data_IF_772004543906
#
_entry.id   IF_772004543906
#
_cell.length_a   1.000
_cell.length_b   1.000
_cell.length_c   1.000
_cell.angle_alpha   90.00
_cell.angle_beta   90.00
_cell.angle_gamma   90.00
#
_symmetry.space_group_name_H-M   'P 1'
#
loop_
_entity.id
_entity.type
_entity.pdbx_description
1 polymer ?
#
# COMPACT_ATOMS: atom_id res chain seq x y z
N UNK A 1 -15.45 -0.96 15.58
CA UNK A 1 -14.46 -0.79 14.55
C UNK A 1 -13.74 0.54 14.72
N UNK A 2 -12.75 0.89 14.32
CA UNK A 2 -11.87 2.62 14.57
C UNK A 2 -10.95 2.12 13.44
N UNK A 3 -10.55 3.40 13.01
CA UNK A 3 -9.50 3.51 11.92
C UNK A 3 -8.08 4.28 12.73
N UNK A 4 -6.81 4.41 12.00
CA UNK A 4 -5.84 5.41 12.59
C UNK A 4 -5.95 6.56 12.12
N UNK A 5 -6.65 7.42 11.17
CA UNK A 5 -6.50 8.33 10.08
C UNK A 5 -5.68 8.26 8.90
N UNK A 6 -5.58 9.52 8.83
CA UNK A 6 -4.98 9.54 7.28
C UNK A 6 -3.32 9.81 7.68
N UNK A 7 -2.03 9.00 6.96
CA UNK A 7 -0.54 9.35 7.21
C UNK A 7 0.22 9.29 6.11
N UNK A 8 0.72 10.73 5.84
CA UNK A 8 1.17 10.40 4.36
C UNK A 8 2.46 10.06 5.01
N UNK A 9 3.05 8.87 3.53
CA UNK A 9 4.07 8.60 3.48
C UNK A 9 5.17 8.95 3.48
N UNK A 10 6.07 10.32 3.99
CA UNK A 10 6.91 11.24 3.68
C UNK A 10 8.23 10.38 3.93
N UNK A 11 8.75 9.54 4.64
CA UNK A 11 10.21 9.35 5.09
C UNK A 11 10.67 7.93 4.49
N UNK A 12 10.75 7.32 3.29
CA UNK A 12 11.44 6.02 2.91
C UNK A 12 12.62 5.71 3.99
N UNK A 13 12.59 4.52 4.49
CA UNK A 13 13.62 4.11 5.24
C UNK A 13 15.00 3.80 4.54
N UNK A 14 14.23 3.81 3.01
CA UNK A 14 15.88 3.14 2.37
C UNK A 14 16.40 4.26 1.74
N UNK A 15 15.75 5.61 1.89
CA UNK A 15 16.92 6.65 1.33
C UNK A 15 16.33 7.08 -0.02
N UNK A 16 15.80 5.95 -0.99
CA UNK A 16 15.75 6.28 -2.42
C UNK A 16 14.36 6.72 -2.78
N UNK A 17 14.19 7.22 -4.01
CA UNK A 17 13.14 7.95 -4.99
C UNK A 17 12.23 6.59 -4.17
N UNK A 18 10.99 7.66 -3.45
CA UNK A 18 9.97 6.95 -3.64
C UNK A 18 9.10 6.63 -4.64
N UNK A 19 7.64 5.76 -5.03
CA UNK A 19 7.23 5.34 -5.60
C UNK A 19 7.31 5.70 -6.87
N UNK A 20 8.96 4.80 -7.16
CA UNK A 20 9.58 4.58 -8.57
C UNK A 20 9.15 3.28 -9.10
N UNK A 21 8.99 2.90 -10.01
CA UNK A 21 8.49 1.73 -10.67
C UNK A 21 9.58 0.53 -10.82
N UNK A 22 8.66 -0.44 -9.77
CA UNK A 22 9.46 -1.58 -9.81
C UNK A 22 10.47 -1.63 -8.49
N UNK A 23 10.11 -0.66 -7.86
CA UNK A 23 10.75 -0.64 -6.38
C UNK A 23 9.58 -0.57 -5.31
N UNK A 24 9.88 -1.25 -4.35
CA UNK A 24 9.29 -1.35 -2.94
C UNK A 24 9.80 -0.19 -1.75
N UNK A 25 9.12 0.34 -1.15
CA UNK A 25 9.23 1.62 -0.42
C UNK A 25 8.72 1.15 1.15
N UNK A 26 9.67 1.08 1.97
CA UNK A 26 9.49 1.10 2.91
C UNK A 26 9.16 2.14 4.21
N UNK A 27 7.83 2.61 5.31
CA UNK A 27 7.57 3.37 6.02
C UNK A 27 7.06 2.65 7.23
N UNK A 28 7.77 4.17 7.95
CA UNK A 28 7.59 3.63 9.59
C UNK A 28 6.42 5.18 9.66
N UNK A 29 5.28 4.38 10.20
CA UNK A 29 3.93 5.02 10.66
C UNK A 29 3.35 4.79 11.96
N UNK A 30 3.11 6.05 12.81
CA UNK A 30 2.81 5.96 14.30
C UNK A 30 0.98 5.65 14.20
N UNK A 31 0.47 4.49 14.52
CA UNK A 31 -0.79 4.70 14.62
C UNK A 31 -1.40 3.59 16.03
N UNK A 32 -2.72 3.73 16.44
CA UNK A 32 -3.17 3.09 17.50
C UNK A 32 -3.30 1.53 17.35
N UNK A 33 -3.00 0.69 18.36
CA UNK A 33 -3.30 -0.76 17.97
C UNK A 33 -4.81 -1.13 17.72
N UNK A 34 -4.72 -1.20 16.09
CA UNK A 34 -5.90 -1.70 15.07
C UNK A 34 -6.34 -3.28 15.37
N UNK A 35 -5.59 -4.07 16.37
CA UNK A 35 -5.74 -5.06 15.93
C UNK A 35 -5.81 -5.82 14.86
N UNK A 36 -6.55 -6.86 14.26
CA UNK A 36 -6.80 -7.25 13.20
C UNK A 36 -7.19 -6.33 11.85
N UNK A 37 -6.29 -6.40 11.20
CA UNK A 37 -6.70 -5.54 9.75
C UNK A 37 -7.76 -6.13 9.43
N UNK A 38 -9.11 -5.16 8.48
CA UNK A 38 -9.74 -5.76 7.61
C UNK A 38 -9.71 -4.75 6.20
N UNK A 39 -9.27 -3.81 6.41
CA UNK A 39 -8.84 -3.05 4.92
C UNK A 39 -8.10 -2.03 4.82
N UNK A 40 -7.53 -1.52 4.20
CA UNK A 40 -6.59 -0.23 3.91
C UNK A 40 -6.92 0.31 2.87
N UNK A 41 -6.83 1.95 2.96
CA UNK A 41 -6.97 3.13 2.19
C UNK A 41 -5.40 3.60 1.82
N UNK A 42 -5.51 3.10 0.38
CA UNK A 42 -4.39 3.86 -0.30
C UNK A 42 -4.44 5.57 -1.04
N UNK A 43 -4.11 6.26 -0.86
CA UNK A 43 -4.43 7.54 -1.71
C UNK A 43 -3.14 8.03 -2.55
N UNK A 44 -3.33 9.05 -3.23
CA UNK A 44 -2.32 9.31 -3.91
C UNK A 44 -2.13 11.06 -4.32
N UNK A 45 -1.70 12.43 -4.20
CA UNK A 45 -1.78 13.59 -4.33
C UNK A 45 -2.23 14.42 -5.52
N UNK A 46 -2.36 13.35 -6.55
CA UNK A 46 -2.76 13.28 -7.84
C UNK A 46 -1.71 14.30 -8.97
N UNK A 47 -0.38 14.65 -7.63
CA UNK A 47 0.45 15.75 -7.99
C UNK A 47 1.37 15.57 -9.46
N UNK A 48 1.37 15.99 -10.47
CA UNK A 48 2.36 15.93 -11.78
C UNK A 48 1.84 14.72 -13.25
N UNK A 49 1.96 14.82 -14.27
CA UNK A 49 1.72 14.01 -15.14
C UNK A 49 1.77 12.61 -15.23
N UNK A 50 2.69 12.12 -13.88
CA UNK A 50 3.29 11.14 -13.91
C UNK A 50 2.74 10.24 -12.23
N UNK A 51 1.65 10.58 -12.10
CA UNK A 51 1.19 10.25 -10.93
C UNK A 51 0.31 9.13 -10.65
N UNK A 52 0.35 8.52 -11.97
CA UNK A 52 0.15 7.12 -11.60
C UNK A 52 0.80 5.99 -11.28
N UNK A 53 0.86 5.48 -10.57
CA UNK A 53 1.52 4.14 -10.29
C UNK A 53 0.83 2.46 -10.11
N UNK A 54 1.34 1.74 -10.61
CA UNK A 54 0.84 0.59 -10.80
C UNK A 54 0.92 0.16 -8.60
N UNK A 55 0.33 -0.59 -8.01
CA UNK A 55 0.31 -1.24 -6.97
C UNK A 55 0.27 -2.45 -7.36
N UNK A 56 1.10 -3.04 -6.57
CA UNK A 56 0.84 -4.69 -6.46
C UNK A 56 0.43 -5.23 -5.51
N UNK A 57 0.88 -4.80 -3.87
CA UNK A 57 0.47 -5.37 -2.92
C UNK A 57 1.05 -4.05 -1.89
N UNK A 58 0.38 -3.70 -0.54
CA UNK A 58 0.58 -3.39 0.58
C UNK A 58 1.06 -4.35 1.56
N UNK A 59 2.27 -4.63 2.15
CA UNK A 59 2.33 -5.02 3.34
C UNK A 59 2.23 -4.13 4.66
N UNK A 60 1.47 -4.70 5.99
CA UNK A 60 1.56 -3.81 6.79
C UNK A 60 2.26 -5.05 8.47
N UNK A 61 3.24 -4.53 8.93
CA UNK A 61 3.84 -5.40 10.52
C UNK A 61 4.19 -4.50 11.13
N UNK A 62 3.32 -4.79 12.26
CA UNK A 62 4.02 -4.14 13.95
C UNK A 62 5.08 -3.74 13.90
N UNK A 63 5.52 -3.21 14.83
CA UNK A 63 7.30 -2.84 14.80
C UNK A 63 7.35 -3.17 15.95
N UNK A 64 6.87 -4.23 16.36
CA UNK A 64 7.25 -5.54 17.44
C UNK A 64 8.03 -6.82 17.62
N UNK A 65 9.10 -6.98 18.55
CA UNK A 65 9.56 -7.61 17.78
C UNK A 65 8.87 -9.16 18.53
N UNK A 66 8.15 -9.11 19.36
CA UNK A 66 7.28 -10.32 19.05
C UNK A 66 5.90 -10.50 18.80
N UNK A 67 5.67 -9.54 18.22
CA UNK A 67 4.69 -9.92 16.44
C UNK A 67 5.06 -9.89 15.43
N UNK A 68 5.65 -11.33 14.90
CA UNK A 68 6.28 -11.11 13.45
C UNK A 68 4.80 -11.38 12.30
N UNK A 69 3.41 -11.13 12.67
CA UNK A 69 2.79 -11.45 11.76
C UNK A 69 2.49 -10.23 10.40
N UNK A 70 2.59 -10.68 9.22
CA UNK A 70 2.75 -9.39 8.13
C UNK A 70 1.26 -9.31 7.53
N UNK A 71 0.90 -8.62 7.83
CA UNK A 71 -0.63 -8.39 6.80
C UNK A 71 -0.36 -7.80 5.06
N UNK A 72 -1.11 -8.79 4.02
CA UNK A 72 -1.24 -8.80 2.75
C UNK A 72 -2.13 -7.85 2.35
N UNK A 73 -1.93 -6.82 1.56
CA UNK A 73 -3.39 -6.12 0.84
C UNK A 73 -2.80 -6.21 -0.51
N UNK A 74 -3.17 -7.77 -1.75
CA UNK A 74 -2.93 -7.30 -3.06
C UNK A 74 -3.70 -6.43 -3.69
N UNK A 75 -3.75 -5.63 -4.47
CA UNK A 75 -4.02 -5.00 -5.55
C UNK A 75 -3.93 -5.14 -7.17
N UNK A 76 -2.93 -5.36 -7.01
CA UNK A 76 -2.62 -5.43 -8.86
C UNK A 76 -2.80 -4.30 -9.60
N UNK A 77 -3.17 -3.74 -9.60
CA UNK A 77 -3.78 -2.25 -10.35
C UNK A 77 -2.90 -1.32 -10.58
N UNK A 78 -3.67 -0.15 -11.14
CA UNK A 78 -2.81 0.84 -11.39
C UNK A 78 -3.81 1.92 -10.78
N UNK A 79 -2.88 2.46 -9.68
CA UNK A 79 -3.94 4.03 -8.92
C UNK A 79 -3.28 5.02 -9.76
N UNK A 80 -4.72 5.19 -10.67
CA UNK A 80 -4.76 6.68 -11.70
C UNK A 80 -4.78 7.85 -11.07
N UNK A 81 -4.54 9.02 -11.66
CA UNK A 81 -3.90 10.20 -11.64
C UNK A 81 -5.74 11.06 -10.99
N UNK A 82 -6.85 9.73 -11.98
CA UNK A 82 -8.27 10.05 -10.99
C UNK A 82 -9.13 9.53 -9.98
N UNK A 83 -8.35 8.70 -9.53
CA UNK A 83 -8.49 7.82 -8.57
C UNK A 83 -7.54 7.90 -7.35
N UNK A 84 -7.86 9.47 -6.32
CA UNK A 84 -7.33 10.11 -5.34
C UNK A 84 -7.27 8.99 -4.32
N UNK A 85 -8.11 8.08 -3.89
CA UNK A 85 -7.80 7.13 -2.83
C UNK A 85 -8.81 5.52 -2.75
N UNK A 86 -8.18 4.59 -2.85
CA UNK A 86 -8.50 2.89 -2.94
C UNK A 86 -8.85 2.71 -1.80
N UNK A 87 -9.92 1.67 -1.56
CA UNK A 87 -10.14 0.83 -0.69
C UNK A 87 -9.40 -0.65 -0.88
N UNK A 88 -8.76 -1.56 -0.12
CA UNK A 88 -8.42 -2.62 -0.56
C UNK A 88 -8.28 -3.14 0.41
N UNK A 89 -9.41 -4.52 0.32
CA UNK A 89 -9.70 -5.29 1.50
C UNK A 89 -9.12 -6.59 1.63
N UNK A 90 -8.37 -7.32 2.90
CA UNK A 90 -8.25 -8.17 3.43
C UNK A 90 -7.97 -9.79 2.56
N UNK A 91 -7.55 -10.05 1.75
CA UNK A 91 -7.82 -11.34 1.02
C UNK A 91 -8.31 -11.14 0.26
N UNK A 92 -8.48 -9.70 -0.72
CA UNK A 92 -8.68 -9.75 -2.11
C UNK A 92 -7.76 -9.94 -2.81
N UNK A 93 -7.48 -10.93 -3.51
CA UNK A 93 -6.78 -11.85 -5.15
C UNK A 93 -7.59 -11.34 -5.89
N UNK A 94 -6.98 -9.54 -6.50
CA UNK A 94 -7.70 -9.68 -8.06
C UNK A 94 -6.67 -10.11 -8.83
N UNK A 95 -7.77 -11.68 -9.70
CA UNK A 95 -6.66 -12.25 -10.17
C UNK A 95 -5.95 -11.49 -11.54
N UNK A 96 -4.55 -11.22 -11.61
CA UNK A 96 -3.79 -11.34 -12.41
C UNK A 96 -3.93 -12.39 -13.26
N UNK A 97 -4.70 -12.01 -14.43
CA UNK A 97 -4.76 -12.74 -15.60
C UNK A 97 -3.30 -13.47 -16.15
N UNK A 98 -2.85 -13.78 -16.10
CA UNK A 98 -1.94 -14.67 -16.35
C UNK A 98 -1.84 -14.02 -17.90
N UNK A 99 -1.18 -13.48 -18.51
CA UNK A 99 -0.57 -13.11 -19.35
C UNK A 99 0.09 -14.15 -19.79
N UNK A 100 0.02 -15.51 -20.10
CA UNK A 100 0.64 -16.48 -21.27
C UNK A 100 1.16 -15.32 -22.10
N UNK A 101 2.27 -15.31 -22.16
CA UNK A 101 3.31 -15.06 -23.72
C UNK A 101 3.17 -15.70 -24.71
N UNK A 102 3.22 -15.44 -26.08
CA UNK A 102 2.42 -16.67 -26.98
C UNK A 102 3.70 -17.17 -27.56
#
# INVERSE_FOLDING_TARGET
EGDCGKRFLKCNIDGNKKFASGKTNSFLIKAVDLGYLENIIIGHDGVGPDSSWKLQCVMIRKDDPEFKETCVFPWGKWLTGTQKEVTILKGQLHDSEETEVP
#
